data_IF_603433043019
#
_entry.id   IF_603433043019
#
_cell.length_a   1.000
_cell.length_b   1.000
_cell.length_c   1.000
_cell.angle_alpha   90.00
_cell.angle_beta   90.00
_cell.angle_gamma   90.00
#
_symmetry.space_group_name_H-M   'P 1'
#
loop_
_entity.id
_entity.type
_entity.pdbx_description
1 polymer ?
#
# COMPACT_ATOMS: atom_id res chain seq x y z
N UNK A 1 49.01 -15.70 35.65
CA UNK A 1 49.49 -14.56 34.58
C UNK A 1 47.80 -14.63 33.75
N UNK A 2 47.11 -13.89 33.81
CA UNK A 2 45.72 -14.06 32.90
C UNK A 2 45.80 -12.69 32.50
N UNK A 3 45.37 -11.76 31.32
CA UNK A 3 45.45 -10.32 31.21
C UNK A 3 43.30 -10.66 30.76
N UNK A 4 42.74 -9.67 32.20
CA UNK A 4 41.80 -9.77 31.30
C UNK A 4 41.24 -8.26 30.67
N UNK A 5 41.13 -8.44 29.19
CA UNK A 5 41.72 -6.95 28.45
C UNK A 5 40.39 -6.50 28.64
N UNK A 6 40.41 -5.10 29.13
CA UNK A 6 38.91 -4.09 29.18
C UNK A 6 38.61 -3.65 28.02
N UNK A 7 37.75 -3.92 27.60
CA UNK A 7 36.76 -3.46 26.31
C UNK A 7 36.13 -1.70 26.94
N UNK A 8 36.92 -0.95 27.04
CA UNK A 8 37.29 0.24 26.64
C UNK A 8 36.46 0.94 25.15
N UNK A 9 35.42 1.58 25.57
CA UNK A 9 34.83 2.42 24.10
C UNK A 9 33.34 2.30 24.10
N UNK A 10 32.70 3.06 24.68
CA UNK A 10 31.20 3.26 24.34
C UNK A 10 31.02 4.06 22.85
N UNK A 11 30.79 3.13 21.43
CA UNK A 11 30.91 3.98 19.89
C UNK A 11 29.56 4.33 19.78
N UNK A 12 29.28 5.55 19.46
CA UNK A 12 27.95 6.34 20.11
C UNK A 12 27.42 6.61 18.17
N UNK A 13 26.94 5.88 17.43
CA UNK A 13 26.77 6.17 15.97
C UNK A 13 25.48 6.68 16.04
N UNK A 14 25.43 7.86 15.18
CA UNK A 14 24.32 9.11 14.88
C UNK A 14 23.68 8.23 12.98
N UNK A 15 22.79 7.57 13.07
CA UNK A 15 22.12 7.08 12.10
C UNK A 15 20.91 8.20 11.70
N UNK A 16 21.13 9.12 10.84
CA UNK A 16 19.59 9.65 10.55
C UNK A 16 18.69 8.73 10.12
N UNK A 17 17.40 8.85 10.72
CA UNK A 17 16.01 7.82 9.90
C UNK A 17 14.46 8.48 10.07
N UNK A 18 14.03 7.98 9.74
CA UNK A 18 12.44 8.78 9.41
C UNK A 18 11.69 7.13 9.48
N UNK A 19 10.77 7.75 10.46
CA UNK A 19 9.62 6.40 11.31
C UNK A 19 8.35 7.00 10.48
N UNK A 20 8.12 5.99 9.67
CA UNK A 20 6.85 6.11 8.98
C UNK A 20 5.62 5.27 9.33
N UNK A 21 4.49 5.84 9.15
CA UNK A 21 3.38 4.41 9.80
C UNK A 21 2.83 4.15 8.25
N UNK A 22 2.79 2.77 8.47
CA UNK A 22 1.94 1.86 7.12
C UNK A 22 1.12 0.59 8.07
N UNK A 23 -0.37 0.83 7.43
CA UNK A 23 -1.18 -0.07 8.35
C UNK A 23 -1.39 -0.55 9.50
N UNK A 24 -0.99 0.73 10.35
CA UNK A 24 -1.12 0.76 12.24
C UNK A 24 0.31 0.79 12.22
N UNK A 25 1.35 -0.18 11.47
CA UNK A 25 2.58 -0.48 11.91
C UNK A 25 3.76 0.47 11.72
N UNK A 26 4.64 0.87 12.87
CA UNK A 26 5.59 1.63 12.63
C UNK A 26 7.31 1.19 12.20
N UNK A 27 7.55 1.77 11.14
CA UNK A 27 8.73 1.37 9.94
C UNK A 27 9.94 2.27 10.00
N UNK A 28 11.03 1.86 10.57
CA UNK A 28 12.01 2.98 10.60
C UNK A 28 12.66 2.71 9.24
N UNK A 29 13.00 3.78 8.49
CA UNK A 29 13.54 4.07 7.04
C UNK A 29 14.44 4.34 7.14
N UNK A 30 15.43 3.73 6.97
CA UNK A 30 16.83 4.17 6.64
C UNK A 30 17.43 5.12 5.42
N UNK A 31 18.01 6.16 5.58
CA UNK A 31 18.86 6.96 4.40
C UNK A 31 19.77 5.83 4.18
N UNK A 32 19.12 4.73 2.95
CA UNK A 32 19.93 4.25 2.65
C UNK A 32 20.72 4.67 0.73
N UNK A 33 22.01 3.92 0.66
CA UNK A 33 22.25 4.48 -0.55
C UNK A 33 22.26 3.17 -1.29
N UNK A 34 21.40 2.13 -0.84
CA UNK A 34 21.08 0.63 -1.30
C UNK A 34 19.58 0.67 -1.42
N UNK A 35 18.79 0.35 -2.50
CA UNK A 35 17.22 0.30 -2.41
C UNK A 35 17.00 -0.80 -1.54
N UNK A 36 16.36 0.13 -0.27
CA UNK A 36 15.39 -1.22 0.37
C UNK A 36 15.05 -2.06 -0.69
N UNK A 37 15.13 -3.57 0.08
CA UNK A 37 14.48 -4.24 -0.94
C UNK A 37 12.60 -4.24 -0.53
N UNK A 38 12.07 -3.41 -1.38
CA UNK A 38 11.20 -3.18 -1.57
C UNK A 38 9.98 -4.27 -1.45
N UNK A 39 9.80 -4.76 -0.06
CA UNK A 39 8.90 -5.80 0.57
C UNK A 39 7.18 -5.51 -0.36
N UNK A 40 7.02 -6.23 -1.55
CA UNK A 40 5.91 -6.32 -1.54
C UNK A 40 4.41 -6.23 -0.82
N UNK A 41 4.12 -5.08 -1.08
CA UNK A 41 2.89 -4.81 -0.15
C UNK A 41 2.00 -5.55 0.03
N UNK A 42 1.90 -6.97 0.31
CA UNK A 42 1.23 -7.84 -0.22
C UNK A 42 -0.29 -7.38 0.64
N UNK A 43 -0.57 -6.74 1.02
CA UNK A 43 -1.88 -6.17 1.16
C UNK A 43 -2.86 -5.40 -0.01
N UNK A 44 -1.72 -4.53 -0.87
CA UNK A 44 -1.92 -3.61 -2.07
C UNK A 44 -2.34 -4.93 -2.62
N UNK A 45 -1.34 -5.81 -2.82
CA UNK A 45 -1.62 -7.05 -4.00
C UNK A 45 -2.90 -7.71 -3.56
N UNK A 46 -3.53 -8.17 -2.61
CA UNK A 46 -4.05 -8.88 -2.34
C UNK A 46 -5.58 -8.28 -3.04
N UNK A 47 -5.89 -6.63 -2.10
CA UNK A 47 -6.75 -5.88 -2.80
C UNK A 47 -6.95 -6.06 -3.78
N UNK A 48 -5.77 -5.79 -4.58
CA UNK A 48 -6.15 -5.78 -5.93
C UNK A 48 -6.96 -7.20 -6.68
N UNK A 49 -6.23 -8.26 -6.39
CA UNK A 49 -6.12 -9.68 -6.81
C UNK A 49 -7.69 -9.97 -6.71
N UNK A 50 -8.10 -8.99 -5.25
CA UNK A 50 -9.58 -9.29 -4.92
C UNK A 50 -10.26 -8.23 -5.55
N UNK A 51 -10.42 -7.11 -6.31
CA UNK A 51 -11.18 -5.71 -7.03
C UNK A 51 -11.29 -7.21 -8.33
N UNK A 52 -10.53 -7.67 -9.31
CA UNK A 52 -10.11 -8.23 -10.38
C UNK A 52 -11.44 -9.91 -10.28
N UNK A 53 -11.05 -10.25 -9.12
CA UNK A 53 -12.43 -11.87 -8.70
C UNK A 53 -13.80 -11.21 -8.76
N UNK A 54 -13.76 -9.85 -7.74
CA UNK A 54 -15.44 -9.51 -7.32
C UNK A 54 -15.78 -9.05 -8.88
N UNK A 55 -15.28 -8.09 -9.76
CA UNK A 55 -15.20 -7.95 -11.01
C UNK A 55 -16.04 -9.14 -11.73
N UNK A 56 -14.87 -9.68 -11.95
CA UNK A 56 -15.17 -11.32 -12.86
C UNK A 56 -16.30 -12.47 -12.31
N UNK A 57 -16.62 -11.93 -11.06
CA UNK A 57 -17.80 -12.72 -10.37
C UNK A 57 -18.84 -12.20 -11.04
N UNK A 58 -19.05 -10.35 -10.76
CA UNK A 58 -20.36 -9.97 -10.71
C UNK A 58 -20.08 -9.64 -12.44
N UNK A 59 -19.32 -9.79 -13.70
CA UNK A 59 -19.42 -10.08 -14.96
C UNK A 59 -19.93 -10.95 -15.35
N UNK A 60 -19.36 -12.07 -14.39
CA UNK A 60 -20.09 -13.51 -15.15
C UNK A 60 -21.77 -13.92 -14.50
N UNK A 61 -22.14 -13.04 -13.94
CA UNK A 61 -23.13 -12.92 -12.87
C UNK A 61 -23.32 -13.87 -11.88
N UNK A 62 -22.25 -14.54 -11.52
CA UNK A 62 -22.49 -15.37 -9.92
C UNK A 62 -23.15 -14.67 -9.42
N UNK A 63 -23.08 -13.09 -9.11
CA UNK A 63 -23.59 -12.18 -8.14
C UNK A 63 -24.62 -10.97 -8.88
N UNK A 64 -25.69 -11.22 -8.65
CA UNK A 64 -26.50 -9.89 -9.62
C UNK A 64 -25.81 -8.76 -9.45
N UNK A 65 -25.44 -8.29 -8.05
CA UNK A 65 -25.03 -6.78 -7.26
C UNK A 65 -23.95 -6.48 -6.42
N UNK A 66 -23.61 -5.51 -6.29
CA UNK A 66 -22.73 -5.19 -5.25
C UNK A 66 -23.19 -5.68 -3.86
N UNK A 67 -24.51 -5.51 -3.60
CA UNK A 67 -24.46 -6.08 -1.77
C UNK A 67 -24.82 -7.39 -1.89
N UNK A 68 -25.00 -8.01 -2.99
CA UNK A 68 -25.25 -9.90 -2.78
C UNK A 68 -23.86 -10.20 -2.52
N UNK A 69 -23.10 -9.74 -2.93
CA UNK A 69 -21.57 -9.80 -2.73
C UNK A 69 -20.90 -9.39 -1.97
N UNK A 70 -21.15 -8.46 -1.37
CA UNK A 70 -21.12 -7.81 0.22
C UNK A 70 -21.25 -8.53 0.94
N UNK A 71 -22.97 -9.10 1.23
CA UNK A 71 -23.67 -10.14 2.11
C UNK A 71 -22.07 -10.93 1.95
N UNK A 72 -22.51 -12.01 0.63
CA UNK A 72 -21.53 -13.26 0.84
C UNK A 72 -20.55 -13.07 1.58
N UNK A 73 -19.49 -11.91 1.29
CA UNK A 73 -18.13 -11.88 1.85
C UNK A 73 -18.61 -11.25 3.23
N UNK A 74 -19.74 -11.29 4.23
CA UNK A 74 -19.65 -10.45 4.87
C UNK A 74 -18.72 -8.99 5.50
N UNK A 75 -18.73 -8.00 4.48
CA UNK A 75 -17.94 -7.17 4.02
C UNK A 75 -18.97 -5.83 3.92
N UNK A 76 -18.91 -4.77 4.18
CA UNK A 76 -19.80 -3.67 3.87
C UNK A 76 -19.57 -3.30 2.19
N UNK A 77 -21.14 -2.80 2.44
CA UNK A 77 -20.91 -2.45 0.05
C UNK A 77 -20.16 -1.60 0.13
N UNK A 78 -20.08 -0.34 1.11
CA UNK A 78 -19.01 0.83 0.57
C UNK A 78 -17.95 0.30 0.50
N UNK A 79 -17.01 -0.45 1.12
CA UNK A 79 -15.46 -1.07 1.04
C UNK A 79 -14.95 -2.03 0.21
N UNK A 80 -16.43 -2.66 -0.80
CA UNK A 80 -16.31 -3.64 -1.55
C UNK A 80 -16.59 -2.62 -3.40
N UNK A 81 -17.21 -1.95 -2.93
CA UNK A 81 -16.90 -0.62 -4.13
C UNK A 81 -15.66 0.49 -4.41
N UNK A 82 -14.96 0.49 -2.69
CA UNK A 82 -13.88 1.16 -3.06
C UNK A 82 -12.79 0.11 -3.41
N UNK A 83 -12.96 -0.94 -2.99
CA UNK A 83 -12.34 -2.45 -3.54
C UNK A 83 -12.03 -2.19 -5.42
N UNK A 84 -13.27 -2.39 -5.28
CA UNK A 84 -14.15 -2.72 -6.89
C UNK A 84 -12.94 -1.45 -7.95
N UNK A 85 -13.09 -0.10 -7.52
CA UNK A 85 -12.50 1.05 -8.18
C UNK A 85 -11.23 0.86 -8.51
N UNK A 86 -9.92 -0.36 -7.58
CA UNK A 86 -8.99 -0.38 -7.88
C UNK A 86 -8.53 -1.29 -9.27
N UNK A 87 -9.94 -1.49 -10.11
CA UNK A 87 -9.83 -2.40 -11.15
C UNK A 87 -9.90 -0.98 -12.55
N UNK A 88 -9.88 0.37 -12.26
CA UNK A 88 -9.46 1.41 -12.86
C UNK A 88 -8.52 2.26 -12.79
N UNK A 89 -7.76 1.10 -12.53
CA UNK A 89 -6.13 1.45 -11.94
C UNK A 89 -5.72 1.14 -13.55
N UNK A 90 -4.49 2.27 -14.19
CA UNK A 90 -3.55 2.39 -15.22
C UNK A 90 -3.02 1.40 -15.17
N UNK A 91 -2.97 0.40 -16.01
CA UNK A 91 -2.29 -1.04 -16.18
C UNK A 91 -0.59 -0.89 -16.36
N UNK A 92 -0.09 0.18 -15.65
CA UNK A 92 1.17 0.43 -15.48
C UNK A 92 1.63 0.67 -14.33
N UNK A 93 0.24 1.13 -13.09
CA UNK A 93 0.24 1.25 -11.79
C UNK A 93 0.17 -0.27 -11.16
N UNK A 94 -1.12 -0.78 -11.80
CA UNK A 94 -0.88 -2.32 -11.61
C UNK A 94 0.18 -3.15 -11.61
N UNK A 95 1.08 -3.19 -12.77
CA UNK A 95 2.07 -3.77 -13.31
C UNK A 95 3.13 -3.25 -12.22
N UNK A 96 3.41 -1.85 -11.49
CA UNK A 96 4.21 -1.56 -10.85
C UNK A 96 3.53 -1.91 -9.21
N UNK A 97 2.57 -2.36 -9.04
CA UNK A 97 1.75 -3.06 -7.51
C UNK A 97 2.90 -4.37 -7.52
N UNK A 98 2.33 -4.76 -8.49
CA UNK A 98 2.60 -6.52 -8.65
C UNK A 98 4.09 -6.75 -8.74
N UNK A 99 4.78 -5.80 -9.35
CA UNK A 99 6.33 -6.26 -9.23
C UNK A 99 7.09 -5.59 -7.82
N UNK A 100 6.16 -5.08 -7.23
CA UNK A 100 7.03 -4.17 -5.93
C UNK A 100 7.90 -2.71 -6.34
N UNK A 101 7.33 -1.88 -7.44
CA UNK A 101 8.13 -1.12 -7.72
C UNK A 101 7.16 -0.04 -7.36
N UNK A 102 5.68 -0.24 -7.18
CA UNK A 102 5.16 1.07 -6.84
C UNK A 102 6.00 2.22 -5.93
N UNK A 103 5.68 3.60 -5.64
CA UNK A 103 6.51 4.39 -5.15
C UNK A 103 5.86 4.48 -3.46
N UNK A 104 6.41 4.98 -2.49
CA UNK A 104 6.60 4.93 -1.81
C UNK A 104 4.56 5.32 -0.75
N UNK A 105 4.49 6.06 -1.70
CA UNK A 105 2.80 7.08 -1.44
C UNK A 105 2.04 5.90 -1.30
N UNK A 106 2.16 4.98 -2.50
CA UNK A 106 1.01 3.50 -3.55
C UNK A 106 0.95 2.87 -2.09
N UNK A 107 0.30 3.58 -1.18
CA UNK A 107 -0.59 2.61 0.22
C UNK A 107 -1.46 1.99 -0.22
N UNK A 108 -2.28 1.12 0.28
CA UNK A 108 -3.73 0.42 0.53
C UNK A 108 -4.40 1.64 0.60
N UNK A 109 -4.57 2.24 2.00
CA UNK A 109 -4.64 3.30 2.07
C UNK A 109 -5.44 4.46 0.76
N UNK A 110 -3.92 5.14 0.19
CA UNK A 110 -4.11 5.74 -1.03
C UNK A 110 -4.59 5.44 -1.86
N UNK A 111 -4.54 4.38 -2.45
CA UNK A 111 -5.48 3.68 -3.31
C UNK A 111 -7.04 3.43 -3.11
N UNK A 112 -7.15 3.05 -1.73
CA UNK A 112 -8.93 3.26 -1.86
C UNK A 112 -9.21 4.69 -1.36
N UNK A 113 -8.76 5.58 -1.80
CA UNK A 113 -9.47 6.94 -1.88
C UNK A 113 -9.58 7.42 -3.21
N UNK A 114 -10.48 8.04 -3.54
CA UNK A 114 -11.23 8.71 -4.91
C UNK A 114 -9.75 8.99 -5.84
N UNK A 115 -9.41 8.45 -7.19
CA UNK A 115 -8.52 8.72 -7.89
C UNK A 115 -9.39 9.19 -9.22
N UNK A 116 -8.01 10.45 -10.62
CA UNK A 116 -9.01 10.26 -11.57
C UNK A 116 -9.28 9.13 -12.14
N UNK A 117 -10.36 9.30 -13.23
CA UNK A 117 -10.57 7.84 -13.95
C UNK A 117 -10.08 7.94 -15.15
N UNK A 118 -9.59 9.06 -15.73
CA UNK A 118 -8.55 9.28 -16.65
C UNK A 118 -6.88 8.91 -16.35
N UNK A 119 -6.29 7.64 -16.91
CA UNK A 119 -5.05 6.91 -16.34
C UNK A 119 -4.17 7.95 -16.14
N UNK A 120 -3.90 8.91 -17.07
CA UNK A 120 -2.74 10.31 -17.36
C UNK A 120 -2.81 11.10 -15.66
N UNK A 121 -3.53 11.14 -15.63
CA UNK A 121 -3.85 12.02 -13.62
C UNK A 121 -3.28 10.95 -12.60
N UNK A 122 -3.73 9.55 -13.05
CA UNK A 122 -3.31 8.53 -11.65
C UNK A 122 -2.30 8.90 -10.92
N UNK A 123 -1.00 8.84 -11.90
CA UNK A 123 0.39 8.77 -11.28
C UNK A 123 0.55 9.60 -10.38
N UNK A 124 0.04 10.99 -10.85
CA UNK A 124 0.65 12.31 -10.36
C UNK A 124 -0.47 12.43 -8.92
N UNK A 125 -1.79 11.53 -8.99
CA UNK A 125 -2.69 12.16 -7.98
C UNK A 125 -2.05 10.09 -6.60
N UNK A 126 -1.45 9.37 -7.25
CA UNK A 126 -1.28 8.50 -6.15
C UNK A 126 0.33 8.67 -5.65
N UNK A 127 1.13 9.35 -5.95
CA UNK A 127 2.33 9.64 -5.62
C UNK A 127 2.36 10.66 -4.76
N UNK A 128 1.58 11.11 -4.73
CA UNK A 128 1.16 12.57 -3.51
C UNK A 128 1.40 12.38 -2.35
N UNK A 129 1.81 12.69 -1.55
CA UNK A 129 1.84 12.14 0.15
C UNK A 129 0.80 12.61 0.65
N UNK A 130 0.09 11.75 1.59
CA UNK A 130 -1.20 12.08 2.10
C UNK A 130 -1.42 13.35 2.48
N UNK A 131 -2.22 14.59 1.95
CA UNK A 131 -2.85 15.61 2.29
C UNK A 131 -3.44 15.68 3.85
N UNK A 132 -2.35 16.35 4.98
CA UNK A 132 -3.47 16.12 6.15
C UNK A 132 -4.52 16.95 5.84
N UNK A 133 -5.51 17.22 5.52
CA UNK A 133 -6.61 17.48 5.92
C UNK A 133 -7.29 17.65 7.93
N UNK A 134 -6.70 18.59 8.19
CA UNK A 134 -6.97 18.84 9.76
C UNK A 134 -8.25 19.24 9.20
N UNK A 135 -9.01 18.66 9.75
CA UNK A 135 -10.40 18.45 10.01
C UNK A 135 -10.75 19.43 11.30
N UNK A 136 -11.92 20.36 11.16
CA UNK A 136 -12.46 21.00 12.76
C UNK A 136 -13.38 20.24 13.20
#
# INVERSE_FOLDING_TARGET
MTYAGQIQGTVTVHVPFSIVRRGGRKEMVLPSERPVQRNLDATIVKAVARAFRWKRMLDSGEFATIAELADRERIAPSYVTRVLRLTLLAPDIVEAILDGKQAPEVTLARVLQPFPGLWQYQPGRLNQAPTLQRSK
#
